data_IF_452569899044
#
_entry.id   IF_452569899044
#
_cell.length_a   1.000
_cell.length_b   1.000
_cell.length_c   1.000
_cell.angle_alpha   90.00
_cell.angle_beta   90.00
_cell.angle_gamma   90.00
#
_symmetry.space_group_name_H-M   'P 1'
#
loop_
_entity.id
_entity.type
_entity.pdbx_description
1 polymer ?
#
# COMPACT_ATOMS: atom_id res chain seq x y z
N UNK A 1 -7.79 8.62 7.95
CA UNK A 1 -6.96 7.24 8.29
C UNK A 1 -8.14 6.37 9.30
N UNK A 2 -8.70 7.32 10.66
CA UNK A 2 -9.41 7.35 11.37
C UNK A 2 -10.66 6.75 10.97
N UNK A 3 -11.46 6.24 9.49
CA UNK A 3 -12.41 5.92 8.86
C UNK A 3 -11.93 4.00 8.99
N UNK A 4 -10.72 3.91 8.39
CA UNK A 4 -9.81 2.56 8.23
C UNK A 4 -9.55 2.35 9.83
N UNK A 5 -9.31 2.64 10.67
CA UNK A 5 -9.28 2.45 12.34
C UNK A 5 -10.33 2.07 12.86
N UNK A 6 -11.30 2.62 12.68
CA UNK A 6 -12.73 2.47 12.79
C UNK A 6 -13.67 1.01 12.12
N UNK A 7 -13.35 0.93 11.11
CA UNK A 7 -13.13 -0.33 9.76
C UNK A 7 -12.36 -1.69 10.83
N UNK A 8 -11.61 -1.60 10.96
CA UNK A 8 -10.77 -2.22 11.83
C UNK A 8 -11.55 -2.85 12.86
N UNK A 9 -11.89 -1.99 14.18
CA UNK A 9 -12.43 -2.44 14.94
C UNK A 9 -14.21 -3.32 15.03
N UNK A 10 -14.90 -3.08 13.54
CA UNK A 10 -15.98 -3.70 13.51
C UNK A 10 -15.77 -5.49 13.16
N UNK A 11 -14.71 -5.77 12.54
CA UNK A 11 -14.38 -7.42 13.00
C UNK A 11 -13.07 -7.93 13.35
N UNK A 12 -13.35 -8.16 14.83
CA UNK A 12 -12.40 -8.51 15.31
C UNK A 12 -11.47 -9.78 14.24
N UNK A 13 -10.08 -9.32 14.18
CA UNK A 13 -9.21 -10.12 12.98
C UNK A 13 -9.41 -11.63 12.96
N UNK A 14 -9.41 -12.00 14.03
CA UNK A 14 -10.07 -13.81 14.54
C UNK A 14 -11.19 -14.34 13.81
N UNK A 15 -12.18 -13.33 13.57
CA UNK A 15 -13.55 -13.86 13.11
C UNK A 15 -13.44 -13.04 11.98
N UNK A 16 -12.55 -12.49 11.11
CA UNK A 16 -12.68 -11.95 9.59
C UNK A 16 -12.22 -13.44 8.78
N UNK A 17 -12.74 -13.21 7.39
CA UNK A 17 -13.50 -14.34 6.17
C UNK A 17 -11.21 -14.84 6.28
N UNK A 18 -11.70 -16.42 6.23
CA UNK A 18 -9.88 -16.76 6.35
C UNK A 18 -9.46 -16.44 5.11
N UNK A 19 -9.53 -15.79 4.23
CA UNK A 19 -9.26 -16.06 2.68
C UNK A 19 -8.45 -14.19 2.41
N UNK A 20 -7.49 -14.41 1.28
CA UNK A 20 -6.61 -12.94 0.77
C UNK A 20 -8.72 -12.65 -0.29
N UNK A 21 -8.33 -11.28 -0.30
CA UNK A 21 -8.86 -10.35 -0.75
C UNK A 21 -8.53 -9.35 -1.61
N UNK A 22 -8.97 -9.32 -3.37
CA UNK A 22 -8.64 -8.53 -3.85
C UNK A 22 -10.09 -8.01 -4.60
N UNK A 23 -10.26 -6.27 -4.63
CA UNK A 23 -10.85 -5.97 -6.00
C UNK A 23 -10.63 -4.89 -6.38
N UNK A 24 -10.28 -4.66 -7.80
CA UNK A 24 -9.87 -3.34 -8.52
C UNK A 24 -10.32 -3.64 -9.95
N UNK A 25 -9.79 -2.95 -10.68
CA UNK A 25 -9.90 -2.39 -12.23
C UNK A 25 -8.96 -3.48 -12.90
N UNK A 26 -8.92 -4.61 -12.86
CA UNK A 26 -8.02 -6.01 -14.43
C UNK A 26 -7.58 -5.22 -15.33
N UNK A 27 -8.19 -4.23 -16.11
CA UNK A 27 -8.09 -3.84 -16.91
C UNK A 27 -7.11 -3.29 -17.34
N UNK A 28 -6.29 -2.74 -16.66
CA UNK A 28 -5.18 -1.35 -16.33
C UNK A 28 -3.84 -2.33 -16.54
N UNK A 29 -3.50 -3.43 -16.35
CA UNK A 29 -2.34 -3.88 -16.19
C UNK A 29 -2.76 -5.91 -16.27
N UNK A 30 -1.67 -6.19 -17.24
CA UNK A 30 -1.83 -7.90 -17.39
C UNK A 30 -1.06 -8.44 -16.22
N UNK A 31 -0.73 -8.03 -15.21
CA UNK A 31 -0.63 -8.64 -13.90
C UNK A 31 -1.63 -9.06 -13.10
N UNK A 32 -2.63 -7.62 -13.42
CA UNK A 32 -4.04 -7.82 -12.76
C UNK A 32 -5.35 -8.86 -13.54
N UNK A 33 -4.95 -8.89 -15.20
CA UNK A 33 -5.57 -9.81 -15.38
C UNK A 33 -4.98 -11.23 -15.15
N UNK A 34 -3.81 -11.09 -15.11
CA UNK A 34 -3.19 -13.07 -14.54
C UNK A 34 -3.84 -13.25 -12.83
N UNK A 35 -3.66 -12.07 -12.07
CA UNK A 35 -4.19 -12.67 -10.53
C UNK A 35 -5.84 -12.89 -10.85
N UNK A 36 -6.72 -12.35 -11.72
CA UNK A 36 -7.97 -13.03 -11.93
C UNK A 36 -8.40 -14.29 -11.91
N UNK A 37 -7.10 -14.90 -12.38
CA UNK A 37 -7.29 -16.66 -12.76
C UNK A 37 -6.58 -17.58 -11.11
N UNK A 38 -6.63 -16.21 -9.87
CA UNK A 38 -5.99 -16.94 -8.77
C UNK A 38 -7.57 -17.33 -8.25
N UNK A 39 -8.93 -16.53 -8.58
CA UNK A 39 -10.04 -17.18 -8.10
C UNK A 39 -10.61 -18.32 -7.88
N UNK A 40 -11.24 -18.72 -7.28
CA UNK A 40 -12.13 -19.93 -7.16
C UNK A 40 -12.88 -19.99 -8.50
N UNK A 41 -12.39 -21.21 -8.89
CA UNK A 41 -13.07 -22.06 -10.36
C UNK A 41 -12.94 -23.74 -10.21
N UNK A 42 -13.63 -24.27 -10.86
CA UNK A 42 -13.83 -25.39 -10.96
C UNK A 42 -12.74 -26.95 -10.28
N UNK A 43 -11.82 -26.07 -11.41
CA UNK A 43 -9.98 -25.92 -10.69
C UNK A 43 -9.30 -25.92 -10.02
N UNK A 44 -10.03 -25.47 -8.88
CA UNK A 44 -9.36 -25.51 -7.65
C UNK A 44 -9.58 -24.00 -6.98
N UNK A 45 -8.99 -23.78 -5.28
CA UNK A 45 -9.30 -22.65 -4.90
C UNK A 45 -7.91 -22.71 -4.58
N UNK A 46 -7.22 -21.85 -4.78
CA UNK A 46 -6.41 -20.77 -4.08
C UNK A 46 -6.20 -19.92 -2.67
N UNK A 47 -7.18 -19.74 -2.00
CA UNK A 47 -7.83 -19.35 -0.90
C UNK A 47 -8.13 -17.99 -1.82
N UNK A 48 -8.29 -17.28 -2.50
CA UNK A 48 -8.06 -16.15 -2.79
C UNK A 48 -9.82 -15.44 -3.64
N UNK A 49 -10.39 -14.28 -2.42
CA UNK A 49 -11.61 -13.78 -3.44
C UNK A 49 -11.34 -12.11 -4.21
N UNK A 50 -10.85 -12.56 -5.24
CA UNK A 50 -11.06 -11.83 -6.74
C UNK A 50 -11.74 -11.07 -7.08
N UNK A 51 -11.97 -10.28 -7.08
CA UNK A 51 -13.34 -9.13 -8.11
C UNK A 51 -12.81 -7.91 -8.80
N UNK A 52 -13.53 -8.32 -9.95
CA UNK A 52 -13.25 -7.14 -11.02
C UNK A 52 -14.65 -5.61 -10.40
N UNK A 53 -13.87 -4.60 -10.25
CA UNK A 53 -14.26 -2.86 -9.93
C UNK A 53 -14.52 -2.58 -11.50
N UNK A 54 -16.03 -2.40 -11.44
CA UNK A 54 -16.57 -1.66 -12.51
C UNK A 54 -16.86 -0.17 -12.18
N UNK A 55 -15.99 0.68 -12.58
CA UNK A 55 -16.37 2.26 -11.96
C UNK A 55 -17.04 3.11 -12.60
N UNK A 56 -17.53 2.72 -13.83
CA UNK A 56 -18.70 3.39 -14.16
C UNK A 56 -20.01 3.09 -13.35
N UNK A 57 -19.46 1.98 -13.51
CA UNK A 57 -21.03 1.37 -12.21
C UNK A 57 -20.80 2.25 -11.14
N UNK A 58 -19.98 2.04 -10.05
CA UNK A 58 -19.93 2.52 -9.29
C UNK A 58 -19.97 4.22 -9.05
N UNK A 59 -19.98 5.02 -9.68
CA UNK A 59 -19.79 6.09 -10.30
C UNK A 59 -21.64 6.59 -10.04
N UNK A 60 -22.47 5.50 -10.93
CA UNK A 60 -23.34 5.55 -11.09
C UNK A 60 -24.35 5.07 -9.71
N UNK A 61 -23.56 4.25 -8.64
CA UNK A 61 -24.13 3.86 -7.67
C UNK A 61 -23.78 5.13 -6.32
N UNK A 62 -22.93 5.98 -6.67
CA UNK A 62 -22.10 7.09 -5.67
C UNK A 62 -21.30 6.03 -4.66
N UNK A 63 -20.38 4.75 -5.26
CA UNK A 63 -19.15 4.24 -5.07
C UNK A 63 -19.71 3.53 -3.46
N UNK A 64 -20.82 3.45 -2.90
CA UNK A 64 -21.49 2.73 -1.92
C UNK A 64 -20.55 1.39 -2.17
N UNK A 65 -20.22 0.63 -3.45
CA UNK A 65 -19.63 -0.83 -2.69
C UNK A 65 -18.23 -0.82 -2.74
N UNK A 66 -17.71 0.96 -3.14
CA UNK A 66 -16.12 0.83 -3.04
C UNK A 66 -15.52 1.59 -1.54
N UNK A 67 -16.36 1.56 -0.48
CA UNK A 67 -16.05 2.21 0.50
C UNK A 67 -14.78 1.46 1.36
N UNK A 68 -13.89 1.70 1.57
CA UNK A 68 -12.23 1.13 1.81
C UNK A 68 -12.51 0.31 3.39
N UNK A 69 -13.36 1.24 4.35
CA UNK A 69 -12.94 1.01 5.52
C UNK A 69 -14.18 -0.22 5.93
N UNK A 70 -15.02 -1.03 5.04
CA UNK A 70 -15.66 -1.50 4.90
C UNK A 70 -15.12 -2.61 4.51
N UNK A 71 -13.81 -3.01 3.61
CA UNK A 71 -13.00 -3.61 2.81
C UNK A 71 -12.19 -4.40 4.16
N UNK A 72 -12.05 -4.22 5.08
CA UNK A 72 -11.02 -4.43 6.14
C UNK A 72 -11.54 -6.25 7.05
N UNK A 73 -12.81 -6.71 6.23
CA UNK A 73 -13.37 -7.65 6.85
C UNK A 73 -12.64 -9.05 6.78
N UNK A 74 -11.63 -9.44 5.75
CA UNK A 74 -10.77 -10.04 5.22
C UNK A 74 -9.70 -10.17 5.55
N UNK A 75 -9.66 -11.64 5.80
CA UNK A 75 -7.57 -11.67 6.91
C UNK A 75 -6.59 -11.04 6.52
N UNK A 76 -6.82 -11.05 5.13
CA UNK A 76 -5.30 -11.04 3.73
C UNK A 76 -5.76 -9.95 2.92
N UNK A 77 -5.02 -9.21 2.74
CA UNK A 77 -4.92 -7.87 1.68
C UNK A 77 -4.75 -8.77 0.40
N UNK A 78 -4.64 -8.14 -1.19
CA UNK A 78 -3.85 -8.61 -1.75
C UNK A 78 -3.43 -6.93 -2.63
N UNK A 79 -2.23 -6.94 -2.28
CA UNK A 79 -0.97 -5.60 -2.91
C UNK A 79 -0.82 -6.20 -4.63
N UNK A 80 -1.72 -5.61 -5.46
CA UNK A 80 -0.92 -5.66 -7.48
C UNK A 80 -1.04 -4.56 -7.37
N UNK A 81 0.11 -4.44 -8.61
CA UNK A 81 0.21 -2.69 -8.94
C UNK A 81 -0.44 -2.91 -10.40
N UNK A 82 -0.50 -1.53 -10.83
CA UNK A 82 -1.65 -1.37 -12.14
C UNK A 82 -0.61 -0.77 -13.21
N UNK A 83 -1.03 -0.08 -13.78
CA UNK A 83 -0.13 1.04 -15.10
C UNK A 83 1.27 1.00 -14.20
N UNK A 84 1.11 1.43 -12.70
CA UNK A 84 2.26 1.63 -12.18
C UNK A 84 2.26 1.71 -10.59
N UNK A 85 3.32 1.40 -9.78
CA UNK A 85 2.39 1.44 -8.25
C UNK A 85 0.76 1.93 -7.97
N UNK A 86 -0.23 1.30 -7.07
CA UNK A 86 -1.47 1.38 -7.02
C UNK A 86 -1.90 2.27 -5.47
N UNK A 87 -2.52 3.35 -5.55
CA UNK A 87 -2.82 4.28 -4.87
C UNK A 87 -3.72 3.80 -3.46
N UNK A 88 -3.77 2.22 -3.59
CA UNK A 88 -4.51 1.50 -2.73
C UNK A 88 -3.70 0.81 -1.63
N UNK A 89 -2.47 0.68 -1.92
CA UNK A 89 -1.35 0.06 -1.18
C UNK A 89 -1.42 0.69 0.68
N UNK A 90 -1.08 1.69 0.70
CA UNK A 90 -1.28 2.17 2.12
C UNK A 90 -2.62 2.47 3.04
N UNK A 91 -4.11 2.36 2.18
CA UNK A 91 -5.38 2.25 2.47
C UNK A 91 -5.61 0.27 3.35
N UNK A 92 -4.88 -0.80 2.27
CA UNK A 92 -4.98 -2.18 2.63
C UNK A 92 -3.62 -2.35 3.70
N UNK A 93 -2.61 -2.02 4.01
CA UNK A 93 -2.43 -1.99 5.07
C UNK A 93 -2.58 -1.65 6.24
N UNK A 94 -3.29 -0.37 6.34
CA UNK A 94 -3.69 -0.12 7.46
C UNK A 94 -5.19 -0.57 7.86
N UNK A 95 -5.53 -1.61 7.29
CA UNK A 95 -6.76 -2.72 7.92
C UNK A 95 -6.85 -3.92 8.83
N UNK A 96 -5.15 -3.64 9.47
CA UNK A 96 -4.59 -4.63 10.42
C UNK A 96 -4.45 -6.05 9.92
N UNK A 97 -5.07 -6.22 8.49
CA UNK A 97 -5.02 -7.76 8.03
C UNK A 97 -3.77 -7.53 7.11
N UNK A 98 -2.35 -8.55 7.16
CA UNK A 98 -1.38 -9.02 6.45
C UNK A 98 -1.69 -8.71 4.85
N UNK A 99 -0.91 -7.83 4.77
CA UNK A 99 -0.81 -7.21 2.94
C UNK A 99 -0.01 -8.54 2.47
N UNK A 100 -0.46 -9.05 1.19
CA UNK A 100 0.07 -10.15 0.78
C UNK A 100 0.57 -9.13 -0.74
N UNK A 101 2.03 -8.78 -0.84
CA UNK A 101 2.26 -8.19 -1.59
C UNK A 101 3.13 -8.87 -2.81
N UNK A 102 2.26 -8.41 -3.96
CA UNK A 102 3.04 -9.11 -5.38
C UNK A 102 4.52 -8.82 -5.85
N UNK A 103 5.24 -9.22 -6.16
CA UNK A 103 6.51 -8.38 -6.40
C UNK A 103 6.79 -7.17 -6.92
N UNK A 104 6.96 -5.92 -5.89
CA UNK A 104 6.51 -4.80 -6.98
C UNK A 104 7.40 -4.32 -7.86
N UNK A 105 7.53 -3.35 -8.90
CA UNK A 105 8.73 -2.79 -9.80
C UNK A 105 8.64 -1.30 -9.55
N UNK A 106 7.55 -0.88 -8.81
CA UNK A 106 7.26 0.45 -8.31
C UNK A 106 7.40 0.96 -7.26
N UNK A 107 8.07 2.04 -7.10
CA UNK A 107 8.27 2.30 -5.43
C UNK A 107 7.20 3.92 -5.43
N UNK A 108 6.56 4.02 -3.84
CA UNK A 108 6.28 5.01 -3.44
C UNK A 108 7.27 5.69 -2.49
N UNK A 109 7.10 7.04 -2.28
CA UNK A 109 7.73 7.31 -0.98
C UNK A 109 7.66 6.52 0.40
N UNK A 110 7.01 5.98 0.34
CA UNK A 110 6.98 4.97 2.12
C UNK A 110 7.10 3.64 1.82
N UNK A 111 7.65 2.94 0.90
CA UNK A 111 7.65 1.45 0.25
C UNK A 111 8.93 1.00 1.06
N UNK A 112 9.75 2.17 0.79
CA UNK A 112 11.01 1.66 0.85
C UNK A 112 11.46 1.85 2.65
N UNK A 113 10.44 2.16 3.23
CA UNK A 113 10.32 1.82 4.41
C UNK A 113 9.80 0.20 4.74
N UNK A 114 9.23 -0.31 4.58
CA UNK A 114 8.45 -1.68 4.43
C UNK A 114 9.55 -2.46 4.78
N UNK A 115 9.19 -3.72 5.56
CA UNK A 115 9.94 -5.04 5.80
C UNK A 115 9.05 -5.97 5.45
N UNK A 116 9.56 -7.01 4.96
CA UNK A 116 8.63 -8.26 4.41
C UNK A 116 9.07 -8.67 5.50
N UNK A 117 7.68 -10.22 5.61
CA UNK A 117 7.41 -10.64 7.00
C UNK A 117 7.54 -10.32 8.58
N UNK A 118 7.21 -8.87 8.20
CA UNK A 118 7.21 -7.72 9.29
C UNK A 118 5.86 -6.68 8.92
N UNK A 119 6.12 -6.07 8.00
CA UNK A 119 5.41 -5.22 7.72
C UNK A 119 4.10 -5.71 6.38
N UNK A 120 4.69 -6.77 5.82
CA UNK A 120 3.95 -7.34 4.43
C UNK A 120 4.21 -8.87 4.18
N UNK A 121 3.45 -9.57 3.46
CA UNK A 121 3.99 -11.16 3.15
C UNK A 121 4.06 -10.77 1.59
N UNK A 122 5.72 -11.38 1.33
CA UNK A 122 6.18 -11.00 -0.37
C UNK A 122 4.99 -12.10 -0.86
N UNK A 123 4.92 -12.14 -2.44
CA UNK A 123 4.43 -13.10 -2.84
C UNK A 123 4.68 -12.78 -4.49
N UNK A 124 4.98 -14.21 -4.65
CA UNK A 124 5.60 -14.08 -6.16
C UNK A 124 5.11 -13.65 -7.61
N UNK A 125 5.46 -13.00 -8.27
CA UNK A 125 4.82 -12.80 -9.31
C UNK A 125 4.84 -13.36 -10.53
N UNK A 126 5.60 -14.59 -10.52
CA UNK A 126 5.88 -15.46 -11.66
C UNK A 126 4.78 -16.69 -11.24
N UNK A 127 4.67 -16.77 -9.83
CA UNK A 127 3.42 -18.01 -9.32
C UNK A 127 2.71 -17.40 -8.21
N UNK A 128 2.17 -16.72 -8.56
CA UNK A 128 1.43 -15.69 -7.51
C UNK A 128 0.09 -16.30 -7.29
N UNK A 129 -0.59 -17.59 -8.16
CA UNK A 129 -2.28 -18.23 -7.39
C UNK A 129 -1.25 -18.90 -5.99
N UNK A 130 -0.26 -19.86 -6.70
CA UNK A 130 0.53 -20.93 -5.39
C UNK A 130 0.91 -20.49 -4.15
N UNK A 131 1.92 -18.79 -4.73
CA UNK A 131 2.06 -18.02 -3.18
C UNK A 131 1.05 -17.52 -2.53
N UNK A 132 0.18 -16.95 -3.09
CA UNK A 132 -1.41 -16.63 -2.60
C UNK A 132 -1.34 -17.77 -1.87
N UNK A 133 -1.78 -18.88 -2.18
CA UNK A 133 -2.32 -20.27 -1.37
C UNK A 133 -1.45 -20.29 -0.43
N UNK A 134 -0.10 -20.57 -0.16
CA UNK A 134 0.42 -20.68 0.48
C UNK A 134 0.72 -20.18 1.66
N UNK A 135 0.59 -18.77 1.31
CA UNK A 135 0.46 -17.41 1.94
C UNK A 135 -0.52 -17.64 3.08
N UNK A 136 -1.71 -17.47 2.58
CA UNK A 136 -3.22 -18.16 3.26
C UNK A 136 -3.51 -19.08 3.54
N UNK A 137 -2.91 -20.06 3.67
CA UNK A 137 -2.32 -21.70 4.18
C UNK A 137 -1.32 -21.47 5.59
N UNK A 138 -0.78 -21.21 5.25
CA UNK A 138 1.04 -20.61 6.37
C UNK A 138 -0.68 -19.97 7.65
N UNK A 139 -0.97 -18.59 7.07
CA UNK A 139 -1.26 -17.98 8.06
C UNK A 139 -2.40 -18.16 9.06
N UNK A 140 -3.39 -19.10 7.82
CA UNK A 140 -4.36 -19.59 9.12
C UNK A 140 -4.00 -20.84 10.19
N UNK A 141 -2.82 -21.51 9.75
CA UNK A 141 -2.36 -22.14 10.46
C UNK A 141 -1.66 -21.44 11.64
N UNK A 142 -0.98 -20.13 11.01
CA UNK A 142 -0.08 -19.40 12.44
C UNK A 142 -0.82 -18.15 12.71
N UNK A 143 -1.88 -18.46 12.96
CA UNK A 143 -3.18 -16.83 13.02
C UNK A 143 -2.27 -15.70 13.88
N UNK A 144 -1.92 -15.92 15.27
CA UNK A 144 -1.33 -14.85 15.96
C UNK A 144 0.00 -14.42 15.51
N UNK A 145 1.03 -15.01 14.12
CA UNK A 145 1.76 -14.64 13.77
C UNK A 145 1.82 -13.91 12.51
N UNK A 146 0.47 -14.37 11.70
CA UNK A 146 0.04 -13.66 10.56
C UNK A 146 -0.75 -12.42 11.41
N UNK A 147 -1.23 -12.19 12.04
CA UNK A 147 -2.34 -11.12 12.92
C UNK A 147 -1.08 -10.03 13.26
N UNK A 148 0.02 -10.42 13.62
CA UNK A 148 1.47 -9.17 14.30
C UNK A 148 1.81 -8.50 12.93
N UNK A 149 1.71 -9.21 11.93
CA UNK A 149 2.18 -8.65 10.13
C UNK A 149 1.42 -7.71 10.04
N UNK A 150 0.16 -8.16 9.96
CA UNK A 150 -1.22 -7.11 10.09
C UNK A 150 -1.48 -5.77 10.80
N UNK A 151 -1.10 -6.14 12.08
CA UNK A 151 -0.98 -5.32 12.42
C UNK A 151 0.32 -4.04 12.90
N UNK A 152 1.12 -4.27 12.50
CA UNK A 152 2.89 -4.14 12.45
C UNK A 152 2.45 -3.43 11.27
N UNK A 153 2.15 -3.78 10.04
CA UNK A 153 1.65 -2.75 8.86
C UNK A 153 0.79 -1.35 9.04
N UNK A 154 -0.09 -2.26 9.76
CA UNK A 154 -1.77 -0.74 10.40
C UNK A 154 -0.78 0.49 10.97
N UNK A 155 0.10 0.21 12.07
CA UNK A 155 1.29 0.84 12.86
C UNK A 155 1.62 2.03 12.20
N UNK A 156 2.87 1.17 11.60
CA UNK A 156 3.73 1.92 10.47
C UNK A 156 2.89 2.79 9.61
N UNK A 157 2.11 2.67 9.50
CA UNK A 157 0.77 3.82 7.98
C UNK A 157 0.33 4.85 9.53
N UNK A 158 -0.10 4.36 10.72
CA UNK A 158 -0.95 5.20 11.42
C UNK A 158 0.07 6.05 12.23
N UNK A 159 2.09 5.61 12.28
CA UNK A 159 2.73 6.63 13.12
C UNK A 159 3.65 7.08 11.87
N UNK A 160 4.32 6.31 11.04
CA UNK A 160 5.64 6.67 10.04
C UNK A 160 4.59 7.36 8.72
N UNK A 161 3.44 7.49 8.60
CA UNK A 161 2.50 7.77 7.09
C UNK A 161 2.03 8.83 7.39
N UNK A 162 1.93 9.82 8.90
CA UNK A 162 1.36 10.80 8.92
C UNK A 162 1.20 11.87 8.08
N UNK A 163 0.27 13.08 8.10
CA UNK A 163 0.54 14.18 7.16
C UNK A 163 1.33 15.04 7.52
N UNK A 164 1.87 15.17 8.42
CA UNK A 164 3.20 15.60 9.10
C UNK A 164 4.49 15.22 8.55
N UNK A 165 4.65 14.16 8.54
CA UNK A 165 5.53 13.55 8.01
C UNK A 165 5.54 13.51 6.29
N UNK A 166 4.10 13.58 5.81
CA UNK A 166 4.17 13.18 4.71
C UNK A 166 4.78 15.05 4.41
N UNK A 167 4.57 16.19 4.85
CA UNK A 167 4.53 17.23 4.43
C UNK A 167 5.96 17.62 4.55
N UNK A 168 6.53 16.44 5.66
CA UNK A 168 8.27 17.26 6.22
C UNK A 168 8.86 16.04 4.96
N UNK A 169 8.27 15.22 4.45
CA UNK A 169 9.26 14.55 3.07
C UNK A 169 8.73 15.19 1.77
N UNK A 170 8.25 16.01 1.63
CA UNK A 170 8.19 17.02 0.52
C UNK A 170 8.79 18.41 0.80
N UNK A 171 8.84 18.75 1.88
CA UNK A 171 9.86 20.26 2.26
C UNK A 171 10.95 19.83 2.05
N UNK A 172 12.03 18.02 2.75
CA UNK A 172 12.59 18.13 2.30
C UNK A 172 13.88 17.98 1.19
N UNK A 173 12.24 17.17 0.80
CA UNK A 173 13.13 16.79 -0.90
C UNK A 173 13.05 17.65 -2.01
N UNK A 174 12.26 18.94 -2.12
CA UNK A 174 12.42 20.24 -2.58
C UNK A 174 13.97 20.85 -2.12
N UNK A 175 13.93 21.00 -0.83
CA UNK A 175 15.08 21.47 -0.29
C UNK A 175 16.44 20.94 -0.43
N UNK A 176 16.73 19.74 -0.49
CA UNK A 176 17.79 19.02 -0.89
C UNK A 176 18.17 19.11 -1.80
N UNK A 177 17.01 19.40 -3.09
CA UNK A 177 16.99 19.51 -4.63
C UNK A 177 17.33 21.04 -4.86
N UNK A 178 17.20 21.84 -4.21
CA UNK A 178 17.18 23.62 -4.38
C UNK A 178 18.69 23.35 -4.72
N UNK A 179 19.89 22.30 -3.42
CA UNK A 179 20.85 22.75 -3.17
C UNK A 179 21.89 22.44 -4.38
N UNK A 180 21.53 21.11 -4.91
CA UNK A 180 22.15 21.08 -6.62
C UNK A 180 21.79 21.63 -7.65
N UNK A 181 21.41 22.90 -7.48
CA UNK A 181 20.97 23.90 -8.38
C UNK A 181 22.55 24.88 -8.59
N UNK A 182 22.74 25.08 -10.10
CA UNK A 182 24.20 25.26 -10.46
C UNK A 182 23.76 26.67 -11.19
N UNK A 183 22.33 27.22 -10.81
CA UNK A 183 21.93 28.61 -11.36
C UNK A 183 21.31 28.93 -10.55
N UNK A 184 21.11 30.52 -10.52
CA UNK A 184 19.72 30.96 -9.38
C UNK A 184 18.29 31.31 -10.15
N UNK A 185 17.39 30.88 -9.94
CA UNK A 185 16.48 30.39 -10.82
C UNK A 185 15.85 31.95 -10.77
N UNK A 186 15.33 32.05 -12.11
CA UNK A 186 14.58 33.30 -12.29
C UNK A 186 12.58 33.03 -12.69
N UNK A 187 12.28 34.04 -12.61
CA UNK A 187 10.71 34.09 -12.89
C UNK A 187 10.90 34.15 -14.18
N UNK A 188 9.89 33.03 -14.53
CA UNK A 188 9.65 33.63 -16.27
C UNK A 188 8.81 34.37 -16.64
N UNK A 189 8.81 35.10 -17.72
CA UNK A 189 7.73 36.41 -18.26
C UNK A 189 6.54 35.57 -17.56
N UNK A 190 6.40 34.24 -18.67
CA UNK A 190 4.99 33.97 -18.29
C UNK A 190 4.45 32.93 -17.54
N UNK A 191 4.82 33.12 -16.69
CA UNK A 191 5.02 32.44 -15.15
C UNK A 191 3.48 32.63 -14.73
N UNK A 192 2.56 32.46 -14.54
CA UNK A 192 1.38 32.77 -13.41
C UNK A 192 1.57 31.86 -12.45
N UNK A 193 0.87 32.93 -11.55
CA UNK A 193 1.53 32.70 -9.83
C UNK A 193 0.13 31.46 -9.63
N UNK A 194 0.21 30.76 -8.41
CA UNK A 194 -0.25 29.86 -8.33
C UNK A 194 -0.51 30.41 -6.73
N UNK A 195 -1.59 30.75 -6.12
CA UNK A 195 -2.15 30.73 -5.05
C UNK A 195 -3.29 29.82 -4.37
N UNK A 196 -3.60 29.76 -3.07
CA UNK A 196 -4.68 29.07 -2.43
C UNK A 196 -5.79 29.38 -3.07
N UNK A 197 -6.33 30.52 -2.96
CA UNK A 197 -7.09 31.00 -4.01
C UNK A 197 -7.97 30.97 -5.16
N UNK A 198 -6.65 31.44 -5.88
CA UNK A 198 -6.68 31.19 -7.32
C UNK A 198 -6.96 29.35 -7.95
N UNK A 199 -6.30 28.54 -6.79
CA UNK A 199 -6.22 27.05 -7.07
C UNK A 199 -7.75 26.42 -6.79
N UNK A 200 -8.38 27.26 -5.94
CA UNK A 200 -9.71 26.71 -5.33
C UNK A 200 -10.93 27.18 -6.22
N UNK A 201 -11.00 28.65 -6.42
CA UNK A 201 -11.73 29.12 -7.97
C UNK A 201 -11.65 28.20 -9.20
N UNK A 202 -10.71 27.43 -9.47
CA UNK A 202 -11.22 26.99 -10.84
C UNK A 202 -11.22 25.51 -10.68
N UNK A 203 -11.46 24.90 -9.39
CA UNK A 203 -12.06 23.61 -8.34
C UNK A 203 -13.06 22.94 -8.72
N UNK A 204 -14.06 22.38 -9.17
CA UNK A 204 -15.30 21.80 -9.38
C UNK A 204 -15.55 21.76 -7.71
N UNK A 205 -17.06 22.13 -7.68
CA UNK A 205 -17.26 21.40 -6.14
C UNK A 205 -16.85 20.91 -5.07
N UNK A 206 -16.77 19.52 -5.85
CA UNK A 206 -16.26 18.30 -4.66
C UNK A 206 -14.77 18.55 -4.60
N UNK A 207 -14.17 18.47 -5.82
CA UNK A 207 -12.54 19.70 -5.32
C UNK A 207 -12.03 20.30 -4.92
N UNK A 208 -13.18 22.07 -4.78
CA UNK A 208 -13.03 22.79 -4.05
C UNK A 208 -13.00 21.93 -2.54
N UNK A 209 -14.75 21.56 -2.18
CA UNK A 209 -14.29 21.13 -0.68
C UNK A 209 -13.13 20.25 -0.28
N UNK A 210 -12.56 19.41 -0.85
CA UNK A 210 -11.41 18.27 -0.82
C UNK A 210 -10.16 19.47 -0.76
N UNK A 211 -10.15 20.25 -1.09
CA UNK A 211 -9.21 21.19 -1.04
C UNK A 211 -9.57 22.31 0.38
N UNK A 212 -10.26 22.80 0.21
CA UNK A 212 -10.36 23.65 1.69
C UNK A 212 -10.61 22.36 2.82
N UNK A 213 -10.75 21.47 2.72
CA UNK A 213 -10.77 20.36 4.18
C UNK A 213 -9.50 20.04 3.99
N UNK A 214 -8.54 20.01 3.00
CA UNK A 214 -7.03 20.03 3.21
C UNK A 214 -6.18 21.25 3.62
N UNK A 215 -7.04 22.03 3.71
CA UNK A 215 -6.22 23.82 3.88
C UNK A 215 -5.47 23.77 5.16
N UNK A 216 -4.05 23.71 5.19
CA UNK A 216 -3.57 24.27 6.20
C UNK A 216 -3.95 25.35 6.99
N UNK A 217 -4.50 25.75 8.26
CA UNK A 217 -4.83 26.66 8.85
C UNK A 217 -4.21 27.80 9.50
N UNK A 218 -2.96 26.56 9.91
CA UNK A 218 -1.64 27.70 10.71
C UNK A 218 -0.43 27.01 10.76
N UNK A 219 0.70 27.12 10.60
CA UNK A 219 1.95 26.98 10.50
C UNK A 219 2.46 26.42 11.89
N UNK A 220 2.75 25.49 11.81
CA UNK A 220 3.33 24.79 13.27
C UNK A 220 4.63 26.09 14.23
N UNK A 221 4.71 26.17 15.21
CA UNK A 221 5.76 27.38 15.64
C UNK A 221 6.69 26.48 15.38
N UNK A 222 7.07 25.36 15.52
CA UNK A 222 8.37 24.67 15.43
C UNK A 222 9.02 24.27 13.68
N UNK A 223 10.01 24.66 13.58
CA UNK A 223 10.64 24.78 12.30
C UNK A 223 10.55 23.32 11.64
N UNK A 224 10.73 23.26 10.49
CA UNK A 224 10.75 22.10 9.93
C UNK A 224 11.69 20.65 10.53
N UNK A 225 11.13 19.23 10.40
CA UNK A 225 11.67 18.64 11.27
C UNK A 225 13.47 18.07 10.48
N UNK A 226 14.49 18.03 11.77
CA UNK A 226 15.64 17.82 11.20
C UNK A 226 16.00 16.55 10.74
N UNK A 227 16.10 16.49 8.88
CA UNK A 227 16.33 15.73 8.13
C UNK A 227 17.78 14.71 8.83
N UNK A 228 17.22 13.23 9.59
CA UNK A 228 18.50 12.31 9.75
C UNK A 228 19.75 12.36 8.74
N UNK A 229 20.80 11.97 8.88
CA UNK A 229 21.99 11.79 7.91
C UNK A 229 21.51 10.74 7.02
N UNK A 230 21.43 10.14 6.13
CA UNK A 230 22.02 9.18 4.64
C UNK A 230 22.72 7.81 5.83
N UNK A 231 22.03 6.74 5.42
CA UNK A 231 22.93 5.57 6.14
C UNK A 231 24.24 5.58 5.10
N UNK A 232 25.03 5.50 6.72
CA UNK A 232 26.63 4.69 6.24
C UNK A 232 25.90 3.60 4.80
N UNK A 233 26.86 3.10 4.18
CA UNK A 233 27.04 1.85 3.25
C UNK A 233 26.54 0.99 3.14
N UNK A 234 27.36 0.45 5.13
CA UNK A 234 27.41 -1.28 5.66
C UNK A 234 25.83 -1.09 5.64
N UNK A 235 25.34 -0.09 6.55
CA UNK A 235 24.14 -0.40 7.39
C UNK A 235 23.16 -0.23 5.84
N UNK A 236 23.24 0.27 4.87
CA UNK A 236 22.32 0.21 3.49
C UNK A 236 22.50 -1.30 3.08
N UNK A 237 23.49 -1.98 3.09
CA UNK A 237 23.63 -3.07 2.56
C UNK A 237 23.04 -3.90 3.21
N UNK A 238 23.31 -3.92 4.86
CA UNK A 238 22.68 -4.89 5.72
C UNK A 238 21.46 -4.91 5.81
N UNK A 239 20.45 -3.68 5.51
CA UNK A 239 18.62 -3.35 5.30
C UNK A 239 18.73 -4.60 4.13
N UNK A 240 19.16 -4.28 2.93
CA UNK A 240 19.04 -4.36 1.47
C UNK A 240 18.82 -6.04 1.84
N UNK A 241 20.06 -6.69 2.38
CA UNK A 241 20.67 -8.26 2.39
C UNK A 241 19.65 -8.38 3.99
N UNK A 242 18.83 -7.37 4.00
CA UNK A 242 18.21 -8.70 5.64
C UNK A 242 16.46 -8.60 4.64
N UNK A 243 16.36 -7.61 3.97
CA UNK A 243 14.94 -7.73 2.71
C UNK A 243 15.06 -9.00 1.98
N UNK A 244 16.06 -9.19 1.59
CA UNK A 244 16.55 -9.63 0.44
C UNK A 244 16.32 -11.72 1.28
N UNK A 245 17.28 -11.67 2.16
CA UNK A 245 16.72 -12.84 2.92
C UNK A 245 15.74 -13.07 3.19
N UNK A 246 14.57 -12.16 3.89
CA UNK A 246 13.53 -12.23 4.27
C UNK A 246 12.54 -12.74 3.09
N UNK A 247 12.66 -12.70 2.17
CA UNK A 247 11.97 -13.10 0.71
C UNK A 247 12.10 -14.39 0.55
N UNK A 248 13.76 -14.43 0.36
CA UNK A 248 14.34 -16.24 0.23
C UNK A 248 13.85 -17.00 1.14
N UNK A 249 13.19 -16.61 2.48
CA UNK A 249 13.23 -17.55 3.50
C UNK A 249 11.51 -18.24 3.16
N UNK A 250 10.98 -17.04 2.44
CA UNK A 250 9.47 -17.45 2.38
C UNK A 250 9.55 -17.97 1.13
N UNK A 251 10.18 -18.02 0.28
CA UNK A 251 10.44 -18.82 -1.16
C UNK A 251 11.14 -20.06 -0.44
N UNK A 252 11.77 -20.61 0.19
CA UNK A 252 12.48 -21.75 0.53
C UNK A 252 11.30 -22.42 1.73
N UNK A 253 10.65 -21.41 2.20
CA UNK A 253 9.43 -22.43 2.92
C UNK A 253 8.21 -23.27 1.43
N UNK A 254 7.54 -21.76 0.66
CA UNK A 254 7.21 -21.97 -0.37
C UNK A 254 7.21 -24.05 -0.84
N UNK A 255 8.69 -23.69 -1.21
CA UNK A 255 9.16 -25.03 -2.28
C UNK A 255 9.09 -26.12 -1.83
N UNK A 256 10.02 -26.02 -0.03
CA UNK A 256 9.52 -27.29 1.10
C UNK A 256 8.66 -27.80 1.14
N UNK A 257 7.03 -27.22 0.89
CA UNK A 257 5.39 -27.85 1.29
C UNK A 257 4.88 -28.19 -0.69
N UNK A 258 5.82 -28.17 -1.38
CA UNK A 258 6.08 -28.57 -2.61
C UNK A 258 6.21 -29.78 -2.86
N UNK A 259 7.14 -30.73 -2.47
CA UNK A 259 7.62 -32.01 -2.16
C UNK A 259 6.08 -33.31 -1.57
N UNK A 260 5.44 -32.63 -1.07
CA UNK A 260 4.20 -33.35 -0.63
C UNK A 260 2.99 -33.36 -1.55
N UNK A 261 2.88 -32.66 -2.31
CA UNK A 261 1.69 -33.29 -3.92
C UNK A 261 2.70 -33.04 -5.11
N UNK A 262 2.94 -34.44 -4.98
CA UNK A 262 2.84 -35.18 -6.05
C UNK A 262 1.94 -36.58 -6.28
N UNK A 263 1.42 -36.62 -7.48
CA UNK A 263 0.23 -38.17 -7.18
C UNK A 263 1.19 -39.29 -7.23
#
# INVERSE_FOLDING_TARGET
>A
MEELMEGNKRVGWMKRVPYAYWKGNPAVAVTRQELMRCNVSEAGDWNARVYAQDWLSEGRDGFKQSDLASQCDHRYKIYIEGSAWSVSEKYILACDSPTLVVTPRYYDFFTRGLMPVHHYWPIRDDDKCRSIKFAVDWGNRHKRKAQAIGKAASTFIQEELKMDYVYDYMFHLLHEYAKLLKFKPVKPQNAVEICAASMACRAKVLERKFMMESMVNASHDLGPCELPPPYDPVALDLLHKRKANSIKQVEIWEQGTGGKQKP
#
